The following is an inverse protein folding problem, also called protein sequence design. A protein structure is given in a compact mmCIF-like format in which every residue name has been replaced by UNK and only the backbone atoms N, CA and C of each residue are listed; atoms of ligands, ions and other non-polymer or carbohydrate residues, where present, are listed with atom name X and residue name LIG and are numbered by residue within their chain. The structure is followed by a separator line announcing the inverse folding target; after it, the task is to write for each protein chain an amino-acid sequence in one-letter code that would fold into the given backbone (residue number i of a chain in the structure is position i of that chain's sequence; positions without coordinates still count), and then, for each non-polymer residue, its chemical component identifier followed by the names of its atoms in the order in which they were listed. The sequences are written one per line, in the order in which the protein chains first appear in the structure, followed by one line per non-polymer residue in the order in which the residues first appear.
data_IF_101554150995
#
_entry.id   IF_101554150995
#
_cell.length_a   1.000
_cell.length_b   1.000
_cell.length_c   1.000
_cell.angle_alpha   90.00
_cell.angle_beta   90.00
_cell.angle_gamma   90.00
#
_symmetry.space_group_name_H-M   'P 1'
#
loop_
_entity.id
_entity.type
_entity.pdbx_description
1 polymer ?
#
# COMPACT_ATOMS: atom_id res chain seq x y z
N UNK A 1 12.00 -76.33 48.20
CA UNK A 1 10.31 -75.33 47.20
C UNK A 1 9.95 -76.17 46.55
N UNK A 2 8.71 -76.25 46.88
CA UNK A 2 7.63 -77.34 45.70
C UNK A 2 7.26 -76.31 45.21
N UNK A 3 7.76 -77.77 43.28
CA UNK A 3 7.48 -77.39 42.26
C UNK A 3 6.02 -76.56 42.11
N UNK A 4 5.25 -76.93 42.84
CA UNK A 4 4.06 -76.26 42.69
C UNK A 4 3.59 -74.90 42.25
N UNK A 5 4.73 -74.16 43.05
CA UNK A 5 4.50 -72.56 43.03
C UNK A 5 5.22 -71.84 41.32
N UNK A 6 5.79 -72.65 41.19
CA UNK A 6 6.68 -72.37 39.66
C UNK A 6 6.08 -72.98 38.12
N UNK A 7 5.36 -73.66 38.76
CA UNK A 7 4.45 -74.34 37.32
C UNK A 7 3.03 -73.09 37.45
N UNK A 8 2.36 -73.09 38.37
CA UNK A 8 1.34 -72.28 38.79
C UNK A 8 1.53 -70.34 37.89
N UNK A 9 2.91 -69.93 38.19
CA UNK A 9 3.42 -69.11 37.84
C UNK A 9 4.03 -68.73 36.13
N UNK A 10 4.52 -70.16 35.44
CA UNK A 10 4.47 -70.21 34.18
C UNK A 10 3.76 -70.43 33.29
N UNK A 11 2.53 -70.66 34.26
CA UNK A 11 0.65 -71.33 33.68
C UNK A 11 0.41 -70.03 33.94
N UNK A 12 0.97 -68.18 34.13
CA UNK A 12 -0.34 -67.23 33.63
C UNK A 12 -0.25 -67.15 32.33
N UNK A 13 -1.22 -67.18 31.74
CA UNK A 13 -2.06 -66.85 30.74
C UNK A 13 -1.62 -65.30 30.48
N UNK A 14 -0.78 -64.79 30.36
CA UNK A 14 -1.65 -63.02 30.67
C UNK A 14 -2.46 -63.02 28.99
N UNK A 15 -3.73 -62.69 28.63
CA UNK A 15 -4.63 -62.24 27.54
C UNK A 15 -4.06 -61.32 27.02
N UNK A 16 -2.64 -61.02 26.21
CA UNK A 16 -1.84 -60.06 25.57
C UNK A 16 -2.76 -59.60 24.88
N UNK A 17 -3.62 -59.93 23.51
CA UNK A 17 -4.59 -58.81 23.15
C UNK A 17 -5.43 -58.42 23.63
N UNK A 18 -5.91 -58.55 24.87
CA UNK A 18 -7.26 -58.01 25.66
C UNK A 18 -6.20 -57.19 26.28
N UNK A 19 -5.14 -56.80 26.59
CA UNK A 19 -4.06 -56.09 27.31
C UNK A 19 -4.19 -55.11 26.22
N UNK A 20 -3.38 -55.18 25.19
CA UNK A 20 -3.17 -54.37 24.01
C UNK A 20 -4.69 -53.57 23.14
N UNK A 21 -5.88 -54.29 23.33
CA UNK A 21 -7.40 -53.56 23.03
C UNK A 21 -7.28 -52.69 24.01
N UNK A 22 -7.14 -53.01 25.02
CA UNK A 22 -7.53 -51.82 26.05
C UNK A 22 -6.17 -50.59 26.22
N UNK A 23 -4.94 -50.63 25.95
CA UNK A 23 -4.40 -49.79 25.67
C UNK A 23 -4.56 -48.97 24.48
N UNK A 24 -4.74 -49.61 23.52
CA UNK A 24 -5.01 -49.19 22.09
C UNK A 24 -6.47 -48.33 22.11
N UNK A 25 -7.46 -48.67 22.93
CA UNK A 25 -8.58 -47.99 23.18
C UNK A 25 -8.42 -47.16 24.30
N UNK A 26 -7.72 -47.42 25.19
CA UNK A 26 -7.32 -46.01 26.08
C UNK A 26 -6.62 -44.88 25.35
N UNK A 27 -5.34 -45.06 24.22
CA UNK A 27 -4.65 -43.89 23.51
C UNK A 27 -5.73 -43.39 22.71
N UNK A 28 -6.39 -44.11 21.97
CA UNK A 28 -7.43 -43.70 20.81
C UNK A 28 -7.90 -42.55 21.45
N UNK A 29 -8.46 -42.93 22.66
CA UNK A 29 -9.78 -41.99 23.61
C UNK A 29 -9.40 -41.31 23.94
N UNK A 30 -7.43 -40.90 24.00
CA UNK A 30 -7.12 -39.46 24.71
C UNK A 30 -6.34 -38.69 23.73
N UNK A 31 -6.04 -39.47 22.49
CA UNK A 31 -6.00 -38.76 21.27
C UNK A 31 -7.00 -38.18 20.66
N UNK A 32 -8.05 -38.70 20.34
CA UNK A 32 -9.77 -37.85 20.48
C UNK A 32 -9.55 -36.61 20.79
N UNK A 33 -9.84 -36.81 22.31
CA UNK A 33 -10.41 -35.89 23.25
C UNK A 33 -9.27 -34.81 23.34
N UNK A 34 -7.67 -34.79 22.89
CA UNK A 34 -6.74 -33.55 22.92
C UNK A 34 -7.11 -32.67 21.09
N UNK A 35 -7.46 -33.63 20.06
CA UNK A 35 -7.83 -33.47 19.01
C UNK A 35 -9.26 -32.50 19.30
N UNK A 36 -10.14 -33.14 19.71
CA UNK A 36 -11.07 -32.78 19.64
C UNK A 36 -11.48 -31.03 20.31
N UNK A 37 -10.51 -31.00 21.58
CA UNK A 37 -10.02 -29.75 22.34
C UNK A 37 -9.43 -29.11 21.53
N UNK A 38 -8.57 -29.26 20.53
CA UNK A 38 -7.76 -28.38 19.99
C UNK A 38 -8.58 -28.03 18.88
N UNK A 39 -9.50 -28.67 18.11
CA UNK A 39 -10.89 -28.34 17.02
C UNK A 39 -11.56 -27.34 17.84
N UNK A 40 -12.31 -27.57 19.16
CA UNK A 40 -12.74 -26.87 19.64
C UNK A 40 -11.96 -25.08 19.90
N UNK A 41 -11.12 -25.12 20.34
CA UNK A 41 -9.92 -24.17 21.02
C UNK A 41 -10.05 -23.42 19.36
N UNK A 42 -9.78 -24.04 18.37
CA UNK A 42 -9.41 -23.29 16.62
C UNK A 42 -10.66 -22.74 16.44
N UNK A 43 -11.72 -23.22 16.69
CA UNK A 43 -13.74 -22.93 16.49
C UNK A 43 -13.73 -21.71 17.04
N UNK A 44 -13.63 -21.89 18.33
CA UNK A 44 -13.70 -20.74 19.19
C UNK A 44 -12.87 -19.03 18.78
N UNK A 45 -11.37 -19.57 18.92
CA UNK A 45 -10.94 -18.79 18.03
C UNK A 45 -11.28 -18.22 16.30
N UNK A 46 -11.89 -18.61 15.35
CA UNK A 46 -12.48 -18.28 14.43
C UNK A 46 -13.68 -17.47 14.64
N UNK A 47 -14.84 -18.14 15.14
CA UNK A 47 -15.57 -17.53 15.77
C UNK A 47 -15.63 -16.42 16.45
N UNK A 48 -14.73 -15.82 17.49
CA UNK A 48 -15.00 -14.57 17.83
C UNK A 48 -14.32 -13.68 16.80
N UNK A 49 -13.08 -14.23 15.82
CA UNK A 49 -13.02 -13.12 14.90
C UNK A 49 -14.18 -12.67 13.89
N UNK A 50 -15.11 -13.92 13.07
CA UNK A 50 -15.94 -13.49 12.58
C UNK A 50 -16.83 -12.79 13.57
N UNK A 51 -16.76 -12.71 14.36
CA UNK A 51 -18.22 -11.96 15.69
C UNK A 51 -17.64 -10.96 15.74
N UNK A 52 -16.10 -10.27 15.86
CA UNK A 52 -15.37 -9.16 15.77
C UNK A 52 -15.56 -8.24 14.12
N UNK A 53 -15.66 -9.15 13.69
CA UNK A 53 -15.45 -8.50 12.04
C UNK A 53 -17.33 -8.59 11.73
N UNK A 54 -18.27 -9.19 11.85
CA UNK A 54 -19.89 -8.99 11.73
C UNK A 54 -20.21 -8.42 12.97
N UNK A 55 -19.83 -8.31 14.26
CA UNK A 55 -20.73 -7.72 15.30
C UNK A 55 -20.29 -6.53 15.51
N UNK A 56 -19.50 -5.75 14.34
CA UNK A 56 -19.42 -4.20 14.11
C UNK A 56 -19.92 -3.52 13.51
N UNK A 57 -21.28 -4.29 12.95
CA UNK A 57 -21.53 -4.03 11.81
C UNK A 57 -22.44 -3.55 12.08
N UNK A 58 -23.58 -3.63 13.36
CA UNK A 58 -24.72 -3.08 13.27
C UNK A 58 -25.56 -2.82 14.67
N UNK A 59 -25.39 -1.22 15.48
CA UNK A 59 -26.01 -0.94 16.08
C UNK A 59 -25.86 0.86 15.89
N UNK A 60 -26.44 1.81 15.02
CA UNK A 60 -26.38 3.17 15.20
C UNK A 60 -27.93 2.45 14.60
N UNK A 61 -29.03 2.79 16.30
CA UNK A 61 -30.69 2.28 15.27
C UNK A 61 -31.38 3.63 15.06
N UNK A 62 -30.53 4.57 14.14
CA UNK A 62 -31.42 6.22 13.82
C UNK A 62 -31.42 6.55 12.30
N UNK A 63 -30.40 4.89 11.43
CA UNK A 63 -30.33 5.18 9.91
C UNK A 63 -31.26 5.31 9.22
N UNK A 64 -33.07 5.57 9.23
CA UNK A 64 -34.21 5.24 8.46
C UNK A 64 -34.30 6.45 7.74
N UNK A 65 -32.93 7.21 7.29
CA UNK A 65 -32.86 8.69 6.18
C UNK A 65 -32.23 7.96 5.16
N UNK A 66 -32.90 7.65 4.29
CA UNK A 66 -32.35 7.16 2.64
C UNK A 66 -31.01 6.24 2.49
N UNK A 67 -30.79 4.94 2.60
CA UNK A 67 -30.46 4.12 1.38
C UNK A 67 -29.90 4.92 0.35
N UNK A 68 -28.92 5.99 0.18
CA UNK A 68 -28.36 6.69 -1.04
C UNK A 68 -27.19 5.77 -1.54
N UNK A 69 -27.65 4.63 -2.30
CA UNK A 69 -26.47 4.08 -3.30
C UNK A 69 -26.02 4.68 -4.11
N UNK A 70 -24.55 5.20 -4.21
CA UNK A 70 -24.16 6.14 -4.73
C UNK A 70 -24.55 4.92 -6.27
N UNK A 71 -24.97 5.91 -7.51
CA UNK A 71 -25.00 5.34 -9.03
C UNK A 71 -23.29 4.74 -9.28
N UNK A 72 -23.42 3.88 -10.32
CA UNK A 72 -22.28 3.08 -10.25
C UNK A 72 -21.41 4.21 -11.47
N UNK A 73 -20.22 4.77 -11.38
CA UNK A 73 -19.99 5.74 -12.38
C UNK A 73 -18.80 5.34 -13.22
N UNK A 74 -18.87 3.95 -13.13
CA UNK A 74 -17.09 2.78 -13.91
C UNK A 74 -15.69 3.42 -12.82
N UNK A 75 -14.85 2.85 -13.63
CA UNK A 75 -13.93 3.13 -13.11
C UNK A 75 -13.11 4.55 -12.59
N UNK A 76 -13.04 4.92 -12.10
CA UNK A 76 -12.52 5.99 -11.29
C UNK A 76 -11.06 6.63 -11.77
N UNK A 77 -9.95 5.24 -11.57
CA UNK A 77 -8.65 5.41 -12.35
C UNK A 77 -8.88 5.51 -13.61
N UNK A 78 -9.80 5.21 -14.88
CA UNK A 78 -10.07 5.34 -15.96
C UNK A 78 -10.45 6.89 -16.51
N UNK A 79 -10.81 7.23 -16.04
CA UNK A 79 -11.31 8.69 -15.78
C UNK A 79 -10.56 9.68 -16.90
N UNK A 80 -10.65 10.30 -17.70
CA UNK A 80 -10.52 11.21 -19.07
C UNK A 80 -9.70 12.30 -17.81
N UNK A 81 -9.94 13.02 -17.48
CA UNK A 81 -9.65 13.92 -16.04
C UNK A 81 -8.21 13.56 -15.31
N UNK A 82 -8.01 12.58 -15.20
CA UNK A 82 -6.78 11.37 -14.42
C UNK A 82 -5.89 10.84 -15.24
N UNK A 83 -6.07 11.14 -16.46
CA UNK A 83 -5.57 10.15 -17.92
C UNK A 83 -3.80 10.39 -17.33
N UNK A 84 -3.15 10.94 -16.79
CA UNK A 84 -2.28 11.75 -16.58
C UNK A 84 -1.37 11.36 -15.11
N UNK A 85 -2.70 10.40 -14.71
CA UNK A 85 -2.42 9.35 -13.08
C UNK A 85 -1.41 8.12 -13.79
N UNK A 86 -1.22 7.69 -14.80
CA UNK A 86 -0.83 6.46 -14.81
C UNK A 86 -1.66 5.21 -14.56
N UNK A 87 -2.77 5.14 -14.04
CA UNK A 87 -3.90 4.32 -13.26
C UNK A 87 -4.67 3.55 -14.00
N UNK A 88 -5.37 4.70 -14.92
CA UNK A 88 -6.41 4.41 -16.37
C UNK A 88 -5.93 3.15 -16.90
N UNK A 89 -4.47 2.70 -17.06
CA UNK A 89 -3.81 1.16 -17.76
C UNK A 89 -3.52 0.26 -16.92
N UNK A 90 -4.00 0.20 -15.70
CA UNK A 90 -4.10 -0.84 -14.65
C UNK A 90 -5.04 -2.14 -15.38
N UNK A 91 -3.67 -3.19 -15.09
CA UNK A 91 -5.00 -4.56 -15.20
C UNK A 91 -5.98 -4.71 -13.95
N UNK A 92 -7.09 -4.90 -14.67
CA UNK A 92 -8.21 -5.17 -13.30
C UNK A 92 -7.67 -5.78 -12.23
N UNK A 93 -6.89 -6.78 -12.37
CA UNK A 93 -6.41 -8.01 -11.35
C UNK A 93 -5.41 -6.72 -10.37
N UNK A 94 -4.85 -6.05 -10.56
CA UNK A 94 -4.07 -5.30 -9.95
C UNK A 94 -5.22 -4.04 -9.18
N UNK A 95 -5.88 -3.79 -9.34
CA UNK A 95 -6.68 -2.94 -8.71
C UNK A 95 -8.06 -3.40 -7.81
N UNK A 96 -7.92 -3.09 -6.81
CA UNK A 96 -8.62 -3.85 -5.42
C UNK A 96 -10.06 -2.72 -6.19
N UNK A 97 -11.15 -3.27 -6.03
CA UNK A 97 -12.43 -2.54 -6.41
C UNK A 97 -13.50 -2.89 -5.23
N UNK A 98 -14.25 -1.91 -4.94
CA UNK A 98 -14.95 -2.08 -3.98
C UNK A 98 -16.72 -1.75 -3.99
N UNK A 99 -17.69 -2.31 -4.40
CA UNK A 99 -18.32 -2.34 -4.27
C UNK A 99 -20.07 -1.60 -3.41
N UNK A 100 -19.58 -2.02 -2.40
CA UNK A 100 -20.52 -1.78 -1.10
C UNK A 100 -19.50 -1.29 0.15
N UNK A 101 -18.84 -0.49 -0.23
CA UNK A 101 -17.41 0.07 0.80
C UNK A 101 -17.91 1.44 0.65
N UNK A 102 -18.74 1.96 1.61
CA UNK A 102 -19.62 3.52 1.33
C UNK A 102 -20.37 3.52 3.38
N UNK A 103 -19.78 5.22 3.58
CA UNK A 103 -20.57 5.47 4.79
C UNK A 103 -21.70 6.41 3.83
N UNK A 104 -22.93 6.69 5.10
CA UNK A 104 -23.89 7.34 4.45
C UNK A 104 -23.52 8.64 6.09
N UNK A 105 -23.61 9.78 5.79
CA UNK A 105 -24.01 10.44 7.15
C UNK A 105 -24.67 11.89 6.85
N UNK A 106 -25.46 12.55 7.78
CA UNK A 106 -26.09 13.81 7.53
C UNK A 106 -26.47 13.87 5.71
N UNK A 107 -26.99 12.63 5.45
CA UNK A 107 -26.94 13.07 3.77
C UNK A 107 -26.44 12.86 2.73
N UNK A 108 -25.28 12.96 3.18
CA UNK A 108 -24.01 12.90 2.10
C UNK A 108 -23.27 11.46 2.34
N UNK A 109 -23.16 10.72 1.30
CA UNK A 109 -22.94 9.59 1.05
C UNK A 109 -20.94 9.75 0.47
N UNK A 110 -20.07 8.51 1.06
CA UNK A 110 -18.52 8.68 0.61
C UNK A 110 -18.34 7.17 0.85
N UNK A 111 -18.12 7.03 -1.01
CA UNK A 111 -17.58 5.08 -1.29
C UNK A 111 -16.32 5.01 -1.72
N UNK A 112 -15.47 4.44 -1.30
CA UNK A 112 -14.07 4.18 -1.47
C UNK A 112 -14.42 3.03 -2.98
N UNK A 113 -14.31 3.18 -4.22
CA UNK A 113 -14.20 2.28 -5.40
C UNK A 113 -13.38 1.68 -5.56
N UNK A 114 -12.05 2.51 -5.78
CA UNK A 114 -10.97 1.80 -5.94
C UNK A 114 -9.71 1.70 -4.94
N UNK A 115 -8.56 0.97 -5.01
CA UNK A 115 -7.59 1.38 -4.19
C UNK A 115 -6.37 0.73 -5.66
N UNK A 116 -5.13 1.06 -5.30
CA UNK A 116 -4.61 0.09 -5.86
C UNK A 116 -2.99 0.65 -4.81
N UNK A 117 -1.76 -0.36 -4.60
CA UNK A 117 -0.92 -0.77 -3.92
C UNK A 117 0.36 -0.95 -4.42
N UNK A 118 1.26 -0.57 -4.41
CA UNK A 118 2.88 -0.68 -5.31
C UNK A 118 4.12 -0.57 -4.17
N UNK A 119 5.13 -0.92 -5.06
CA UNK A 119 6.44 -0.27 -3.82
C UNK A 119 6.91 1.62 -3.70
N UNK A 120 6.19 2.12 -4.74
CA UNK A 120 6.19 3.39 -4.95
C UNK A 120 5.30 3.93 -4.13
N UNK A 121 4.11 3.70 -3.63
CA UNK A 121 2.71 4.18 -2.83
C UNK A 121 1.40 3.85 -3.00
N UNK A 122 0.53 4.18 -3.02
CA UNK A 122 -1.20 3.72 -3.11
C UNK A 122 -1.93 4.65 -3.95
N UNK A 123 -2.69 4.31 -4.27
CA UNK A 123 -3.74 5.36 -5.11
C UNK A 123 -5.59 4.54 -4.28
N UNK A 124 -6.10 6.26 -3.80
CA UNK A 124 -7.50 5.32 -3.99
C UNK A 124 -8.60 6.70 -5.07
N UNK A 125 -9.45 5.67 -5.50
CA UNK A 125 -10.53 6.26 -6.22
C UNK A 125 -11.92 6.23 -4.97
N UNK A 126 -12.34 7.49 -5.37
CA UNK A 126 -13.59 7.60 -3.96
C UNK A 126 -14.87 8.49 -4.95
N UNK A 127 -15.77 7.90 -4.65
CA UNK A 127 -17.44 8.96 -4.99
C UNK A 127 -18.04 9.41 -3.64
N UNK A 128 -17.83 11.08 -3.61
CA UNK A 128 -19.03 11.14 -2.65
C UNK A 128 -20.21 11.81 -3.42
N UNK A 129 -21.33 11.73 -2.73
CA UNK A 129 -23.11 12.25 -3.69
C UNK A 129 -23.77 12.16 -2.24
N UNK A 130 -24.57 13.67 -2.64
CA UNK A 130 -25.67 13.91 -1.61
C UNK A 130 -26.22 15.10 -2.26
N UNK A 131 -27.26 15.19 -1.96
CA UNK A 131 -28.59 16.27 -2.08
C UNK A 131 -28.25 17.79 -1.91
N UNK A 132 -27.47 17.70 -0.89
CA UNK A 132 -26.58 19.01 -0.06
C UNK A 132 -25.17 19.36 -0.40
N UNK A 133 -24.26 18.34 -1.49
CA UNK A 133 -23.77 18.28 -1.53
C UNK A 133 -22.71 19.85 -2.60
N UNK A 134 -22.78 20.81 -2.22
CA UNK A 134 -22.02 22.39 -2.92
C UNK A 134 -21.08 21.95 -3.65
N UNK A 135 -21.23 22.48 -4.83
CA UNK A 135 -19.77 22.95 -5.58
C UNK A 135 -18.46 23.54 -4.74
N UNK A 136 -18.36 23.93 -4.28
CA UNK A 136 -17.68 24.45 -2.85
C UNK A 136 -16.61 23.22 -2.83
N UNK A 137 -17.21 22.63 -1.99
CA UNK A 137 -16.86 21.28 -1.14
C UNK A 137 -15.86 20.27 -1.93
N UNK A 138 -14.07 20.48 -1.55
CA UNK A 138 -13.19 19.65 -1.94
C UNK A 138 -13.14 18.92 -1.05
N UNK A 139 -13.14 17.45 -1.53
CA UNK A 139 -12.99 16.27 -0.07
C UNK A 139 -11.48 15.88 -0.85
N UNK A 140 -10.83 15.49 0.33
CA UNK A 140 -9.43 15.27 0.61
C UNK A 140 -9.20 13.71 1.36
N UNK A 141 -8.88 12.73 0.50
CA UNK A 141 -8.33 11.69 1.63
C UNK A 141 -7.15 11.77 2.40
N UNK A 142 -7.15 11.37 3.08
CA UNK A 142 -5.47 10.80 4.51
C UNK A 142 -5.37 9.79 5.19
N UNK A 143 -4.48 9.12 5.11
CA UNK A 143 -3.52 8.28 5.30
C UNK A 143 -3.19 7.80 6.68
N UNK A 144 -3.46 6.53 7.14
CA UNK A 144 -3.29 6.08 8.21
C UNK A 144 -2.81 4.95 8.05
N UNK A 145 -1.66 4.08 9.34
CA UNK A 145 -1.56 2.99 9.23
C UNK A 145 -1.36 2.64 10.91
N UNK A 146 -1.90 1.55 11.44
CA UNK A 146 -1.57 1.07 12.32
C UNK A 146 -1.65 2.40 13.62
N UNK A 147 -2.72 3.54 13.28
CA UNK A 147 -3.55 4.61 13.90
C UNK A 147 -2.53 5.17 13.76
N UNK A 148 -1.57 5.46 12.94
CA UNK A 148 -0.42 7.26 12.76
C UNK A 148 -1.14 7.40 11.40
N UNK A 149 -0.90 9.14 11.19
CA UNK A 149 -0.83 9.48 9.87
C UNK A 149 0.67 8.89 8.72
N UNK A 150 -0.09 8.42 8.08
CA UNK A 150 1.45 7.91 7.01
C UNK A 150 2.29 9.42 6.57
N UNK A 151 3.51 9.95 7.00
CA UNK A 151 4.12 11.11 6.43
C UNK A 151 4.20 10.76 4.98
N UNK A 152 4.40 11.52 4.11
CA UNK A 152 4.53 11.49 3.23
C UNK A 152 4.26 12.78 1.72
N UNK A 153 4.09 12.49 0.66
CA UNK A 153 3.04 13.26 -0.52
C UNK A 153 2.69 13.17 -1.10
N UNK A 154 1.93 13.58 -2.23
CA UNK A 154 0.34 12.80 -3.04
C UNK A 154 0.48 14.13 -3.70
N UNK A 155 -0.30 13.61 -4.53
CA UNK A 155 -1.48 14.48 -5.41
C UNK A 155 -2.72 13.75 -5.78
N UNK A 156 -3.69 14.80 -5.92
CA UNK A 156 -5.22 14.53 -5.51
C UNK A 156 -5.63 14.96 -7.10
N UNK A 157 -6.65 14.47 -7.52
CA UNK A 157 -7.35 15.04 -9.00
C UNK A 157 -8.71 14.84 -8.67
N UNK A 158 -9.88 15.76 -8.85
CA UNK A 158 -11.00 15.74 -9.12
C UNK A 158 -12.08 16.07 -9.92
N UNK A 159 -12.79 15.26 -9.91
CA UNK A 159 -14.40 15.77 -11.11
C UNK A 159 -15.26 15.89 -10.68
N UNK A 160 -16.26 16.55 -11.25
CA UNK A 160 -17.64 16.74 -10.80
C UNK A 160 -18.62 16.38 -12.12
N UNK A 161 -19.73 15.60 -11.78
CA UNK A 161 -20.66 15.14 -12.73
C UNK A 161 -22.07 15.02 -11.95
N UNK A 162 -22.89 16.22 -12.27
CA UNK A 162 -24.41 15.84 -11.57
C UNK A 162 -24.09 16.45 -10.06
N UNK A 163 -24.61 15.56 -8.94
CA UNK A 163 -24.74 15.94 -7.75
C UNK A 163 -23.46 14.74 -7.45
N UNK A 164 -22.16 14.49 -7.76
CA UNK A 164 -20.89 13.66 -7.78
C UNK A 164 -19.66 13.95 -7.70
N UNK A 165 -19.26 14.32 -6.39
CA UNK A 165 -17.73 14.83 -6.31
C UNK A 165 -16.75 13.40 -6.61
N UNK A 166 -15.90 12.95 -7.57
CA UNK A 166 -14.84 11.75 -7.74
C UNK A 166 -14.00 12.56 -7.24
N UNK A 167 -12.84 11.55 -6.54
CA UNK A 167 -11.42 12.07 -6.07
C UNK A 167 -10.70 10.92 -6.48
N UNK A 168 -9.24 10.97 -6.95
CA UNK A 168 -8.61 10.21 -7.11
C UNK A 168 -7.68 10.76 -6.17
N UNK A 169 -6.85 10.43 -4.96
CA UNK A 169 -5.71 10.51 -4.18
C UNK A 169 -4.56 9.33 -4.79
N UNK A 170 -3.35 9.86 -5.22
CA UNK A 170 -2.08 9.09 -4.88
C UNK A 170 -0.98 9.56 -3.92
N UNK A 171 -0.28 8.67 -3.34
CA UNK A 171 0.19 8.91 -2.42
C UNK A 171 1.61 8.10 -2.11
N UNK A 172 2.72 8.79 -2.01
CA UNK A 172 4.16 8.15 -1.79
C UNK A 172 4.90 8.67 -0.01
N UNK A 173 4.46 7.53 0.55
CA UNK A 173 5.24 7.08 1.85
C UNK A 173 6.44 7.59 1.98
N UNK A 174 6.57 8.86 2.89
CA UNK A 174 7.85 9.35 2.82
C UNK A 174 9.23 8.28 3.31
N UNK A 175 10.38 9.09 2.88
CA UNK A 175 11.53 8.30 3.48
C UNK A 175 11.45 7.79 4.81
N UNK A 176 11.86 6.36 4.69
CA UNK A 176 12.25 6.18 5.99
C UNK A 176 10.67 5.27 6.67
N UNK A 177 9.45 5.39 5.77
CA UNK A 177 8.39 4.67 6.20
C UNK A 177 8.61 3.14 5.39
N UNK A 178 8.33 2.25 5.49
CA UNK A 178 8.25 0.78 5.25
C UNK A 178 7.15 0.70 5.28
N UNK A 179 6.08 0.21 4.44
CA UNK A 179 4.57 -0.88 4.94
C UNK A 179 5.01 -2.07 4.48
N UNK A 180 4.06 -3.03 4.80
CA UNK A 180 3.77 -4.15 4.58
C UNK A 180 3.25 -4.66 3.16
N UNK A 181 3.61 -5.52 2.29
CA UNK A 181 3.43 -6.13 1.20
C UNK A 181 1.51 -6.09 1.15
N UNK A 182 1.57 -6.56 1.95
CA UNK A 182 -0.47 -6.32 2.75
C UNK A 182 -0.87 -5.77 3.89
N UNK A 183 -1.86 -4.77 4.28
CA UNK A 183 -2.08 -4.37 5.08
C UNK A 183 -3.84 -3.76 5.21
N UNK A 184 -4.17 -3.20 6.25
CA UNK A 184 -5.27 -2.60 5.97
C UNK A 184 -4.84 -0.57 6.37
N UNK A 185 -5.17 -0.33 5.07
CA UNK A 185 -5.01 1.18 5.23
C UNK A 185 -6.21 1.54 5.53
N UNK A 186 -5.70 2.73 6.57
CA UNK A 186 -6.98 3.90 6.89
C UNK A 186 -7.24 4.83 5.95
N UNK A 187 -7.98 4.98 5.51
CA UNK A 187 -8.68 6.30 4.94
C UNK A 187 -9.71 6.91 5.14
N UNK A 188 -9.29 8.35 5.59
CA UNK A 188 -10.31 9.30 6.26
C UNK A 188 -10.22 10.22 4.99
N UNK A 189 -11.96 10.32 4.93
CA UNK A 189 -12.35 11.50 3.39
C UNK A 189 -12.73 12.96 4.40
N UNK A 190 -12.34 13.78 3.98
CA UNK A 190 -13.09 15.10 4.74
C UNK A 190 -12.94 16.40 3.95
N UNK A 191 -13.58 17.48 3.54
CA UNK A 191 -13.80 18.52 2.96
C UNK A 191 -13.42 19.50 4.24
N UNK A 192 -12.91 19.33 5.24
CA UNK A 192 -12.36 20.01 6.31
C UNK A 192 -11.54 19.38 7.25
N UNK A 193 -10.76 20.22 6.96
CA UNK A 193 -8.95 19.44 8.14
C UNK A 193 -9.55 19.61 9.47
N UNK A 194 -10.14 20.68 10.00
CA UNK A 194 -10.42 20.84 11.57
C UNK A 194 -11.39 19.39 11.90
N UNK A 195 -12.19 18.86 11.05
CA UNK A 195 -12.89 17.89 11.62
C UNK A 195 -11.94 16.75 11.05
N UNK A 196 -11.14 15.79 10.85
CA UNK A 196 -10.50 15.26 10.14
C UNK A 196 -10.50 14.06 11.53
N UNK A 197 -10.72 14.52 12.34
CA UNK A 197 -10.11 13.61 13.52
C UNK A 197 -11.79 12.90 13.92
N UNK A 198 -12.48 13.60 13.64
CA UNK A 198 -14.16 13.21 14.15
C UNK A 198 -14.72 12.98 12.61
N UNK A 199 -14.25 13.06 11.35
CA UNK A 199 -15.04 12.83 10.09
C UNK A 199 -16.12 11.33 10.02
N UNK A 200 -16.69 11.21 9.96
CA UNK A 200 -17.74 9.62 9.88
C UNK A 200 -17.23 8.70 8.61
N UNK A 201 -16.48 9.89 7.29
CA UNK A 201 -15.73 8.95 6.03
C UNK A 201 -14.64 8.49 7.10
N UNK A 202 -14.56 7.26 7.74
CA UNK A 202 -13.06 6.74 7.78
C UNK A 202 -13.39 5.19 7.54
N UNK A 203 -12.42 4.91 6.33
CA UNK A 203 -12.42 3.31 6.06
C UNK A 203 -11.35 2.84 6.56
N UNK A 204 -11.22 1.56 6.67
CA UNK A 204 -10.63 0.34 6.63
C UNK A 204 -10.32 -0.37 5.06
N UNK A 205 -9.18 -0.49 4.05
CA UNK A 205 -9.18 -0.71 3.12
C UNK A 205 -8.04 -1.85 2.76
N UNK A 206 -8.26 -3.07 2.71
CA UNK A 206 -7.35 -3.91 2.27
C UNK A 206 -6.48 -3.70 1.43
N UNK A 207 -5.19 -3.59 1.63
CA UNK A 207 -4.75 -3.09 0.28
C UNK A 207 -3.34 -4.46 0.15
N UNK A 208 -2.71 -5.38 -0.87
CA UNK A 208 -1.96 -5.73 -1.58
C UNK A 208 -1.27 -5.55 -2.40
N UNK A 209 0.35 -5.68 -2.39
CA UNK A 209 0.92 -5.53 -3.66
C UNK A 209 1.50 -6.54 -4.08
N UNK A 210 1.14 -7.58 -3.98
CA UNK A 210 2.17 -9.32 -4.05
C UNK A 210 1.84 -9.75 -5.36
N UNK A 211 0.46 -9.05 -5.94
CA UNK A 211 0.30 -9.50 -7.45
C UNK A 211 1.07 -8.52 -8.53
N UNK A 212 1.71 -7.36 -7.86
CA UNK A 212 2.03 -6.53 -8.61
C UNK A 212 3.54 -6.28 -9.27
N UNK A 213 3.67 -6.90 -7.15
CA UNK A 213 5.28 -7.24 -7.49
C UNK A 213 6.06 -7.71 -8.06
N UNK A 214 5.28 -9.34 -8.56
CA UNK A 214 5.86 -9.97 -9.55
C UNK A 214 6.16 -9.47 -11.03
N UNK A 215 5.36 -8.01 -11.24
CA UNK A 215 5.19 -7.07 -12.48
C UNK A 215 5.94 -5.81 -12.45
N UNK A 216 6.93 -5.72 -11.16
CA UNK A 216 7.53 -4.61 -10.86
C UNK A 216 9.06 -5.09 -11.16
N UNK A 217 9.64 -4.46 -12.01
CA UNK A 217 11.11 -4.97 -12.04
C UNK A 217 12.22 -3.67 -11.69
N UNK A 218 13.02 -4.02 -10.75
CA UNK A 218 14.01 -2.45 -10.22
C UNK A 218 15.20 -2.87 -11.21
N UNK A 219 16.44 -1.84 -11.53
CA UNK A 219 17.38 -1.49 -11.62
C UNK A 219 17.99 -0.94 -10.40
N UNK A 220 19.02 -2.01 -10.19
CA UNK A 220 19.77 -1.05 -8.99
C UNK A 220 21.15 0.05 -9.93
N UNK A 221 20.86 1.17 -9.82
CA UNK A 221 22.09 2.17 -10.16
C UNK A 221 23.31 2.39 -9.61
N UNK A 222 23.55 2.94 -8.23
CA UNK A 222 24.29 3.02 -7.45
C UNK A 222 25.39 4.33 -7.90
N UNK A 223 25.07 5.01 -8.49
CA UNK A 223 26.05 5.98 -9.46
C UNK A 223 26.16 6.98 -8.52
N UNK A 224 27.28 7.16 -8.39
CA UNK A 224 27.61 8.58 -7.35
C UNK A 224 28.20 9.43 -9.14
N UNK A 225 28.20 10.64 -8.72
CA UNK A 225 27.95 12.12 -10.03
C UNK A 225 28.21 12.97 -8.86
N UNK A 226 29.81 13.19 -9.36
CA UNK A 226 30.34 15.04 -8.44
C UNK A 226 29.80 15.57 -9.37
N UNK A 227 28.84 16.92 -8.67
CA UNK A 227 28.19 18.28 -9.42
C UNK A 227 29.41 19.35 -8.94
N UNK A 228 30.34 19.16 -8.15
CA UNK A 228 30.83 20.32 -7.64
C UNK A 228 30.18 20.96 -6.50
N UNK A 229 29.17 20.85 -6.58
CA UNK A 229 28.36 21.45 -5.25
C UNK A 229 27.55 20.20 -4.21
N UNK A 230 27.97 19.66 -4.13
CA UNK A 230 27.96 17.71 -3.85
C UNK A 230 27.82 16.73 -4.61
N UNK A 231 27.30 15.59 -4.21
CA UNK A 231 27.41 14.26 -4.70
C UNK A 231 25.77 13.96 -4.89
N UNK A 232 25.67 13.59 -6.89
CA UNK A 232 24.23 13.36 -6.71
C UNK A 232 24.61 11.78 -6.82
N UNK A 233 24.37 11.05 -5.98
CA UNK A 233 23.58 9.07 -6.32
C UNK A 233 22.15 8.92 -6.57
N UNK A 234 22.29 8.71 -7.54
CA UNK A 234 21.01 7.67 -8.45
C UNK A 234 20.82 6.50 -7.47
N UNK A 235 20.49 5.83 -7.18
CA UNK A 235 20.13 4.73 -6.32
C UNK A 235 19.69 3.24 -7.04
N UNK A 236 18.34 4.01 -7.59
CA UNK A 236 17.51 2.90 -8.15
C UNK A 236 16.84 3.33 -9.12
N UNK A 237 15.94 2.30 -10.24
CA UNK A 237 15.06 2.95 -10.83
C UNK A 237 14.07 1.89 -10.63
N UNK A 238 12.53 1.81 -10.29
CA UNK A 238 11.50 1.01 -10.27
C UNK A 238 10.59 1.14 -10.98
N UNK A 239 9.96 0.18 -11.93
CA UNK A 239 9.31 0.65 -13.40
C UNK A 239 7.73 -0.45 -12.65
N UNK A 240 6.64 -0.07 -12.05
CA UNK A 240 5.94 -0.20 -11.84
C UNK A 240 4.81 -0.32 -12.74
N UNK A 241 3.61 -1.30 -13.12
CA UNK A 241 2.55 -0.90 -13.39
C UNK A 241 1.91 0.43 -13.78
N UNK A 242 1.88 1.51 -12.47
CA UNK A 242 1.14 2.73 -12.65
C UNK A 242 2.79 3.79 -13.01
N UNK A 243 3.37 3.37 -12.48
CA UNK A 243 4.72 4.70 -13.11
C UNK A 243 5.91 3.85 -13.05
N UNK A 244 7.11 4.47 -13.54
CA UNK A 244 8.81 4.61 -13.28
C UNK A 244 8.90 5.29 -12.72
N UNK A 245 9.57 5.02 -11.08
CA UNK A 245 10.10 5.86 -9.82
C UNK A 245 11.38 6.23 -10.24
N UNK A 246 12.11 6.97 -10.21
CA UNK A 246 13.84 6.95 -9.80
C UNK A 246 14.05 7.57 -8.43
N UNK A 247 14.91 6.75 -7.68
CA UNK A 247 15.22 7.35 -6.30
C UNK A 247 16.87 7.79 -6.52
N UNK A 248 16.82 8.82 -6.09
CA UNK A 248 18.09 9.73 -5.87
C UNK A 248 18.11 10.42 -4.55
N UNK A 249 19.87 10.20 -4.32
CA UNK A 249 20.01 11.49 -3.16
C UNK A 249 20.94 12.42 -3.79
N UNK A 250 20.64 13.66 -3.20
CA UNK A 250 21.86 14.46 -3.42
C UNK A 250 22.22 15.26 -2.06
N UNK A 251 23.37 14.91 -2.20
CA UNK A 251 24.42 15.31 -0.78
C UNK A 251 25.39 16.04 -0.78
N UNK A 252 25.04 17.33 0.16
CA UNK A 252 25.63 18.59 0.21
C UNK A 252 26.28 18.79 2.02
N UNK A 253 27.04 20.12 1.46
CA UNK A 253 27.50 20.48 2.70
C UNK A 253 26.67 21.34 3.63
N UNK A 254 26.54 20.64 4.86
CA UNK A 254 24.99 21.39 6.03
C UNK A 254 24.99 22.72 6.05
N UNK A 255 26.27 23.44 6.15
CA UNK A 255 26.57 24.96 6.16
C UNK A 255 26.08 25.73 5.22
N UNK A 256 25.40 25.23 3.96
CA UNK A 256 24.98 26.28 3.22
C UNK A 256 23.97 25.53 2.14
N UNK A 257 23.10 25.01 3.30
CA UNK A 257 21.85 24.55 2.50
C UNK A 257 21.10 25.27 1.67
N UNK A 258 20.90 26.94 1.61
CA UNK A 258 20.09 27.85 0.78
C UNK A 258 20.53 27.99 -0.05
N UNK A 259 21.87 27.86 -0.05
CA UNK A 259 22.63 28.19 -1.76
C UNK A 259 22.61 26.86 -2.67
N UNK A 260 22.60 25.49 -2.10
CA UNK A 260 23.09 24.60 -3.26
C UNK A 260 21.42 23.80 -3.16
N UNK A 261 20.37 24.35 -3.26
CA UNK A 261 18.80 23.86 -3.60
C UNK A 261 18.97 23.50 -5.31
N UNK A 262 20.28 23.53 -6.23
CA UNK A 262 20.08 23.81 -7.67
C UNK A 262 19.74 21.89 -7.80
N UNK A 263 20.35 21.21 -7.06
CA UNK A 263 20.06 19.73 -7.36
C UNK A 263 18.61 18.95 -7.09
N UNK A 264 17.86 19.65 -6.13
CA UNK A 264 16.71 19.36 -4.93
C UNK A 264 15.02 19.52 -6.36
N UNK A 265 14.83 18.46 -5.88
CA UNK A 265 12.97 18.51 -6.67
C UNK A 265 12.59 19.72 -6.64
N UNK A 266 12.09 20.36 -7.40
CA UNK A 266 11.69 21.89 -7.41
C UNK A 266 12.34 23.22 -8.55
N UNK A 267 14.15 22.60 -8.40
CA UNK A 267 15.58 23.47 -9.13
C UNK A 267 15.60 22.64 -10.63
N UNK A 268 15.21 21.82 -10.50
CA UNK A 268 15.91 20.64 -12.15
C UNK A 268 15.05 20.70 -12.73
N UNK A 269 15.11 20.17 -14.32
CA UNK A 269 14.38 19.38 -15.06
C UNK A 269 14.62 17.84 -14.78
N UNK A 270 13.65 17.21 -14.75
CA UNK A 270 14.53 15.65 -15.00
C UNK A 270 13.94 15.26 -16.11
N UNK A 271 14.97 14.58 -16.96
CA UNK A 271 14.14 13.85 -18.26
C UNK A 271 14.58 12.06 -17.84
N UNK A 272 13.68 10.88 -18.13
CA UNK A 272 13.84 9.66 -18.17
C UNK A 272 14.28 9.34 -19.70
N UNK A 273 15.59 8.75 -20.22
CA UNK A 273 15.22 8.53 -21.19
C UNK A 273 15.76 7.02 -21.50
N UNK A 274 14.56 6.51 -22.33
CA UNK A 274 14.73 4.82 -22.63
C UNK A 274 15.45 4.05 -23.65
N UNK A 275 15.79 3.27 -23.56
CA UNK A 275 17.27 2.51 -24.69
C UNK A 275 16.44 2.69 -26.00
N UNK A 276 15.30 3.20 -26.97
CA UNK A 276 15.21 3.83 -27.69
C UNK A 276 15.93 5.52 -28.12
N UNK A 277 15.93 5.91 -27.44
CA UNK A 277 16.40 7.30 -27.02
C UNK A 277 15.35 8.59 -26.57
N UNK A 278 14.34 7.97 -26.44
CA UNK A 278 13.04 8.71 -25.91
C UNK A 278 13.15 9.73 -24.70
N UNK A 279 13.25 10.57 -24.47
CA UNK A 279 13.21 11.29 -23.55
C UNK A 279 11.50 11.35 -22.74
N UNK A 280 11.36 10.83 -21.51
CA UNK A 280 9.81 10.80 -20.87
C UNK A 280 9.81 11.91 -19.80
N UNK A 281 8.71 12.66 -20.26
CA UNK A 281 9.03 14.37 -18.89
C UNK A 281 8.48 13.64 -17.84
N UNK A 282 8.43 13.97 -16.59
CA UNK A 282 8.63 14.02 -15.10
C UNK A 282 6.47 14.36 -14.96
N UNK A 283 6.85 13.00 -13.78
CA UNK A 283 5.29 13.53 -12.92
C UNK A 283 5.01 14.00 -11.80
N UNK A 284 4.92 12.78 -10.85
CA UNK A 284 5.06 13.43 -9.34
C UNK A 284 6.37 14.01 -9.22
N UNK A 285 6.78 14.47 -7.66
CA UNK A 285 8.22 13.75 -7.48
C UNK A 285 7.91 14.68 -5.93
N UNK A 286 9.04 14.11 -4.85
CA UNK A 286 9.09 14.18 -3.65
C UNK A 286 10.48 14.31 -3.13
N UNK A 287 10.56 14.99 -2.36
CA UNK A 287 11.77 15.52 -1.35
C UNK A 287 11.52 15.70 0.15
N UNK A 288 12.48 14.73 0.38
CA UNK A 288 12.55 14.62 2.17
C UNK A 288 14.26 15.01 2.29
N UNK A 289 14.72 16.36 3.09
CA UNK A 289 15.87 16.81 3.58
C UNK A 289 16.08 16.05 4.80
N UNK A 290 16.80 15.77 5.09
CA UNK A 290 17.21 15.32 6.75
C UNK A 290 19.13 15.89 6.84
N UNK A 291 19.43 16.25 7.98
CA UNK A 291 21.03 16.37 8.32
C UNK A 291 21.64 15.61 8.40
N UNK A 292 22.48 15.06 8.30
CA UNK A 292 23.85 13.58 8.66
C UNK A 292 24.94 14.56 8.99
N UNK A 293 25.22 14.27 10.19
CA UNK A 293 26.57 14.83 10.78
C UNK A 293 26.80 16.66 10.43
N UNK A 294 27.90 16.91 9.41
CA UNK A 294 28.14 18.64 8.72
C UNK A 294 27.35 18.12 7.16
N UNK A 295 26.55 17.47 6.70
CA UNK A 295 26.38 16.78 5.42
C UNK A 295 24.29 17.28 5.52
N UNK A 296 23.95 17.66 4.22
CA UNK A 296 22.46 18.05 3.88
C UNK A 296 22.59 16.68 3.18
N UNK A 297 21.07 15.90 3.02
CA UNK A 297 20.98 15.05 2.58
C UNK A 297 19.96 14.96 2.03
N UNK A 298 19.18 15.42 0.72
CA UNK A 298 18.01 15.11 0.27
C UNK A 298 17.40 14.28 -0.89
N UNK A 299 16.52 13.29 0.21
CA UNK A 299 16.47 12.27 -0.56
C UNK A 299 15.38 12.11 -1.86
N UNK A 300 14.98 12.05 -2.97
CA UNK A 300 14.54 12.66 -3.61
C UNK A 300 13.71 11.03 -4.43
N UNK A 301 12.35 11.32 -4.69
CA UNK A 301 11.86 10.27 -6.12
C UNK A 301 11.20 11.09 -7.06
N UNK A 302 10.81 10.45 -8.09
CA UNK A 302 10.66 11.33 -9.16
C UNK A 302 9.96 10.16 -10.15
N UNK A 303 8.36 10.34 -10.77
CA UNK A 303 7.85 10.11 -11.37
C UNK A 303 7.92 9.85 -12.72
N UNK A 304 7.51 9.05 -13.76
CA UNK A 304 7.59 8.82 -14.99
C UNK A 304 6.67 8.28 -15.47
N UNK A 305 6.16 8.18 -16.77
CA UNK A 305 4.95 7.44 -17.19
C UNK A 305 5.61 6.25 -17.02
N UNK A 306 4.68 4.89 -16.78
CA UNK A 306 4.94 3.47 -16.56
C UNK A 306 5.36 2.53 -18.05
N UNK A 307 6.60 1.93 -17.58
CA UNK A 307 7.29 1.19 -19.06
C UNK A 307 6.84 0.04 -18.95
N UNK A 308 6.29 -0.94 -20.04
CA UNK A 308 5.41 -2.19 -19.54
C UNK A 308 6.82 -3.42 -19.80
N UNK A 309 7.87 -2.86 -20.87
CA UNK A 309 9.02 -4.02 -20.96
C UNK A 309 10.46 -3.03 -20.60
N UNK A 310 10.40 -2.46 -19.74
CA UNK A 310 11.62 -1.42 -19.77
C UNK A 310 13.16 -3.02 -20.02
N UNK A 311 13.54 -2.19 -21.04
CA UNK A 311 15.26 -3.12 -21.11
C UNK A 311 16.28 -2.45 -22.13
N UNK A 312 17.67 -2.55 -21.42
CA UNK A 312 18.68 -2.27 -22.23
C UNK A 312 18.81 -0.82 -21.74
N UNK A 313 19.96 0.05 -22.53
CA UNK A 313 20.90 1.10 -21.95
C UNK A 313 19.93 2.23 -21.88
N UNK A 314 19.77 2.90 -20.54
CA UNK A 314 18.67 3.99 -20.37
C UNK A 314 19.51 4.96 -19.61
N UNK A 315 18.90 5.97 -19.90
CA UNK A 315 19.70 7.40 -19.20
C UNK A 315 18.65 8.60 -18.03
N UNK A 316 19.28 8.28 -16.81
CA UNK A 316 18.37 9.39 -15.83
C UNK A 316 19.44 10.92 -15.91
N UNK A 317 18.34 12.05 -16.46
CA UNK A 317 19.30 13.39 -16.72
C UNK A 317 18.22 14.30 -15.99
N UNK A 318 19.25 15.04 -15.46
CA UNK A 318 19.19 16.32 -14.37
C UNK A 318 19.63 17.42 -14.47
N UNK A 319 18.92 18.42 -14.79
CA UNK A 319 19.14 19.80 -15.48
C UNK A 319 18.87 20.82 -14.66
N UNK A 320 20.29 21.26 -13.84
CA UNK A 320 19.90 22.60 -13.24
C UNK A 320 19.25 24.13 -13.97
N UNK A 321 18.85 24.77 -13.08
CA UNK A 321 18.23 26.02 -13.29
C UNK A 321 19.17 26.89 -14.32
N UNK A 322 20.67 26.79 -14.16
CA UNK A 322 21.27 27.50 -14.84
C UNK A 322 21.68 26.53 -15.79
N UNK A 323 20.92 25.46 -16.62
CA UNK A 323 20.90 25.05 -17.83
C UNK A 323 22.44 23.62 -17.34
N UNK A 324 22.69 23.57 -16.81
CA UNK A 324 24.15 22.48 -16.13
C UNK A 324 23.11 21.48 -16.01
N UNK A 325 23.82 20.04 -17.06
CA UNK A 325 23.35 18.92 -17.46
C UNK A 325 23.73 18.07 -16.82
N UNK A 326 23.26 16.85 -15.55
CA UNK A 326 23.99 15.63 -15.04
C UNK A 326 23.27 14.43 -15.81
N UNK A 327 24.43 13.21 -15.95
CA UNK A 327 23.92 12.41 -16.20
C UNK A 327 24.02 11.28 -16.26
N UNK A 328 23.59 10.29 -15.85
CA UNK A 328 23.71 8.84 -15.03
C UNK A 328 23.23 7.77 -15.99
N UNK A 329 23.92 7.55 -16.70
CA UNK A 329 23.59 5.91 -17.60
C UNK A 329 23.65 4.82 -17.07
N UNK A 330 22.84 3.92 -16.68
CA UNK A 330 22.29 2.99 -16.38
C UNK A 330 21.79 1.45 -17.56
N UNK A 331 22.08 0.40 -17.05
CA UNK A 331 21.37 -0.91 -18.06
C UNK A 331 20.26 -1.56 -17.52
N UNK A 332 19.27 -2.08 -17.88
CA UNK A 332 18.04 -2.57 -17.36
C UNK A 332 18.23 -3.69 -18.09
N UNK A 333 18.24 -5.00 -17.37
CA UNK A 333 18.27 -6.81 -17.59
C UNK A 333 16.69 -6.73 -17.59
#
# INVERSE_FOLDING_TARGET
MSKTYQDDFNNIVVPVEQVDLVIQKAVSKGQKHLKAKRRMIMGASVLLLCACIFGSGFVAPSMAKVLVNIPFVGSVFEREKFATSGLGNLADEDVAKFDDLQITDQGITVAIREAYYDQTGFAVGYVVSGAELSDERNFHAYFYYNGRAISGGGGGWHDKIDNMYIGLEQFQPGAGLTLPDSFDLEVVITDDLEELKRSPYRFKIPVSRTGVDEKTKEALVMKAIDTGEGTLLVKKVLFTPAATEVEYEFIQPGSDRKRYRGYSVGNCTFKLIDSSGVALEPGSSLRQGRPEGEKWVDNCRVDFPSMKEPAGNMAFELISQEGRKIRADFEVK
#
